data_IF_090193770042
#
_entry.id   IF_090193770042
#
_cell.length_a   1.000
_cell.length_b   1.000
_cell.length_c   1.000
_cell.angle_alpha   90.00
_cell.angle_beta   90.00
_cell.angle_gamma   90.00
#
_symmetry.space_group_name_H-M   'P 1'
#
loop_
_entity.id
_entity.type
_entity.pdbx_description
1 polymer ?
#
# COMPACT_ATOMS: atom_id res chain seq x y z
N UNK A 1 17.91 -38.21 -16.13
CA UNK A 1 17.54 -37.43 -16.92
C UNK A 1 17.48 -35.75 -16.08
N UNK A 2 16.75 -36.02 -14.97
CA UNK A 2 16.92 -35.00 -13.95
C UNK A 2 18.14 -33.75 -14.11
N UNK A 3 19.43 -34.36 -13.67
CA UNK A 3 20.51 -33.67 -13.60
C UNK A 3 21.01 -32.71 -15.20
N UNK A 4 20.57 -34.00 -16.91
CA UNK A 4 21.08 -33.12 -17.89
C UNK A 4 20.22 -31.80 -18.18
N UNK A 5 19.11 -31.84 -17.18
CA UNK A 5 17.84 -30.33 -17.28
C UNK A 5 18.70 -29.12 -17.04
N UNK A 6 19.20 -29.71 -15.44
CA UNK A 6 19.84 -28.61 -15.05
C UNK A 6 20.83 -27.31 -15.39
N UNK A 7 21.59 -28.59 -16.24
CA UNK A 7 23.42 -28.01 -17.03
C UNK A 7 22.72 -26.91 -18.30
N UNK A 8 21.51 -27.66 -18.72
CA UNK A 8 21.71 -26.49 -19.95
C UNK A 8 20.51 -25.28 -19.67
N UNK A 9 20.34 -25.03 -18.79
CA UNK A 9 19.09 -23.80 -17.88
C UNK A 9 20.32 -23.30 -17.43
N UNK A 10 21.84 -23.63 -17.15
CA UNK A 10 22.59 -22.89 -16.37
C UNK A 10 23.70 -22.11 -17.26
N UNK A 11 23.77 -22.78 -18.78
CA UNK A 11 24.32 -22.15 -19.90
C UNK A 11 23.39 -21.03 -20.71
N UNK A 12 22.33 -20.94 -20.91
CA UNK A 12 21.46 -19.99 -21.15
C UNK A 12 21.30 -18.67 -20.40
N UNK A 13 21.75 -18.38 -19.02
CA UNK A 13 21.69 -17.38 -18.47
C UNK A 13 23.26 -16.88 -18.34
N UNK A 14 24.10 -17.44 -19.36
CA UNK A 14 25.34 -16.56 -19.34
C UNK A 14 25.80 -15.56 -20.38
N UNK A 15 24.93 -15.53 -21.43
CA UNK A 15 25.04 -15.24 -22.95
C UNK A 15 24.13 -13.66 -23.20
N UNK A 16 23.96 -12.76 -22.05
CA UNK A 16 22.96 -11.60 -22.18
C UNK A 16 23.77 -10.84 -21.32
N UNK A 17 24.94 -10.71 -21.28
CA UNK A 17 25.79 -9.49 -20.60
C UNK A 17 27.29 -9.60 -21.47
N UNK A 18 26.18 -8.89 -22.93
CA UNK A 18 26.98 -7.67 -23.92
C UNK A 18 26.68 -6.91 -24.77
N UNK A 19 26.04 -5.53 -24.40
CA UNK A 19 25.85 -4.92 -25.36
C UNK A 19 25.47 -3.66 -24.47
N UNK A 20 26.59 -2.86 -24.02
CA UNK A 20 26.79 -1.09 -23.72
C UNK A 20 27.86 -0.79 -24.81
N UNK A 21 27.88 -0.60 -25.73
CA UNK A 21 28.19 0.34 -26.62
C UNK A 21 28.82 2.47 -26.49
N UNK A 22 29.72 2.09 -26.43
CA UNK A 22 31.02 3.28 -26.44
C UNK A 22 30.35 4.05 -27.19
N UNK A 23 30.47 5.73 -27.25
CA UNK A 23 30.29 6.17 -28.56
C UNK A 23 30.94 7.56 -27.00
N UNK A 24 32.01 8.14 -27.62
CA UNK A 24 33.32 8.87 -27.44
C UNK A 24 33.17 10.67 -28.12
N UNK A 25 34.48 11.06 -26.96
CA UNK A 25 34.54 12.40 -27.28
C UNK A 25 34.67 13.06 -28.09
N UNK A 26 34.53 14.73 -28.34
CA UNK A 26 35.43 15.81 -29.03
C UNK A 26 34.91 16.64 -28.85
N UNK A 27 35.04 18.12 -29.47
CA UNK A 27 36.24 18.77 -28.75
C UNK A 27 35.63 20.45 -29.03
N UNK A 28 36.24 21.30 -27.82
CA UNK A 28 36.50 22.09 -27.84
C UNK A 28 36.18 23.01 -28.82
N UNK A 29 36.31 24.54 -28.41
CA UNK A 29 36.29 26.06 -28.96
C UNK A 29 35.19 27.04 -28.20
N UNK A 30 35.89 27.63 -27.43
CA UNK A 30 36.77 28.87 -27.06
C UNK A 30 36.01 29.85 -27.70
N UNK A 31 35.84 31.22 -26.79
CA UNK A 31 36.43 32.30 -26.99
C UNK A 31 34.52 33.45 -26.69
N UNK A 32 34.78 34.25 -25.99
CA UNK A 32 35.36 35.84 -26.18
C UNK A 32 34.18 36.61 -25.54
N UNK A 33 34.02 37.44 -24.50
CA UNK A 33 33.99 38.83 -24.32
C UNK A 33 32.66 39.69 -25.09
N UNK A 34 32.19 40.29 -24.05
CA UNK A 34 32.28 42.05 -24.46
C UNK A 34 30.72 42.57 -24.33
N UNK A 35 30.81 42.95 -23.16
CA UNK A 35 29.84 44.43 -22.83
C UNK A 35 28.74 44.71 -23.28
N UNK A 36 27.98 45.60 -22.34
CA UNK A 36 27.19 46.85 -22.19
C UNK A 36 25.98 47.15 -22.81
N UNK A 37 24.99 47.75 -22.37
CA UNK A 37 24.81 49.16 -22.06
C UNK A 37 23.12 48.85 -21.76
N UNK A 38 22.80 49.03 -20.43
CA UNK A 38 21.88 50.30 -19.97
C UNK A 38 20.67 50.90 -20.73
N UNK A 39 19.47 50.64 -20.76
CA UNK A 39 18.68 52.04 -20.23
C UNK A 39 17.30 51.85 -19.81
N UNK A 40 16.68 52.07 -19.37
CA UNK A 40 15.19 52.58 -18.63
C UNK A 40 14.20 51.60 -18.85
N UNK A 41 13.68 51.88 -17.41
CA UNK A 41 11.87 50.98 -17.40
C UNK A 41 10.98 52.60 -18.24
N UNK A 42 9.95 51.82 -18.26
CA UNK A 42 8.68 52.58 -17.26
C UNK A 42 8.10 50.88 -16.68
N UNK A 43 7.97 51.49 -15.74
CA UNK A 43 7.25 51.18 -14.13
C UNK A 43 6.19 51.08 -14.94
N UNK A 44 5.17 49.86 -14.50
CA UNK A 44 3.59 49.00 -15.45
C UNK A 44 3.06 48.26 -13.75
N UNK A 45 2.25 48.82 -13.56
CA UNK A 45 1.83 48.37 -11.78
C UNK A 45 1.31 47.29 -11.93
N UNK A 46 1.76 45.80 -12.03
CA UNK A 46 0.81 44.72 -11.99
C UNK A 46 -0.01 44.63 -10.26
N UNK A 47 -1.00 44.24 -10.26
CA UNK A 47 -1.87 44.00 -8.96
C UNK A 47 -1.83 42.86 -8.67
N UNK A 48 -1.64 43.26 -6.93
CA UNK A 48 -1.45 41.96 -6.24
C UNK A 48 -2.16 41.13 -6.66
N UNK A 49 -2.11 39.66 -6.94
CA UNK A 49 -3.61 38.43 -6.16
C UNK A 49 -3.19 38.13 -4.90
N UNK A 50 -4.82 38.68 -4.85
CA UNK A 50 -4.91 37.82 -3.19
C UNK A 50 -4.53 36.58 -3.09
N UNK A 51 -3.90 36.77 -2.25
CA UNK A 51 -3.56 35.23 -1.42
C UNK A 51 -4.87 34.82 -0.72
N UNK A 52 -5.52 33.92 -1.19
CA UNK A 52 -6.74 32.96 -1.39
C UNK A 52 -6.54 31.73 -0.43
N UNK A 53 -5.88 32.33 0.81
CA UNK A 53 -5.54 30.93 1.90
C UNK A 53 -7.00 29.75 2.03
N UNK A 54 -6.58 28.95 0.93
CA UNK A 54 -7.52 27.86 0.89
C UNK A 54 -6.71 26.80 2.22
N UNK A 55 -7.74 27.74 3.62
CA UNK A 55 -7.30 26.10 4.41
C UNK A 55 -7.56 25.05 3.96
N UNK A 56 -6.88 24.01 3.87
CA UNK A 56 -7.05 22.39 3.85
C UNK A 56 -7.25 21.88 5.09
N UNK A 57 -8.64 22.10 5.44
CA UNK A 57 -9.25 21.64 6.20
C UNK A 57 -9.39 20.17 6.07
N UNK A 58 -8.01 19.21 6.75
CA UNK A 58 -7.56 18.00 7.19
C UNK A 58 -9.13 17.32 7.62
N UNK A 59 -9.59 17.28 6.53
CA UNK A 59 -10.86 15.61 7.00
C UNK A 59 -10.53 14.88 7.58
N UNK A 60 -10.30 15.26 9.19
CA UNK A 60 -10.42 14.14 10.36
C UNK A 60 -11.66 12.74 9.84
N UNK A 61 -11.40 11.50 9.85
CA UNK A 61 -12.34 10.68 9.00
C UNK A 61 -13.57 10.87 10.80
N UNK A 62 -14.75 11.18 9.90
CA UNK A 62 -16.07 11.49 11.31
C UNK A 62 -16.42 10.33 11.53
N UNK A 63 -16.96 10.30 12.31
CA UNK A 63 -17.27 9.18 13.26
C UNK A 63 -18.80 8.68 12.90
N UNK A 64 -18.86 7.68 12.25
CA UNK A 64 -20.24 7.15 11.54
C UNK A 64 -21.38 6.84 12.86
N UNK A 65 -22.39 7.19 12.63
CA UNK A 65 -23.09 7.37 13.49
C UNK A 65 -24.08 5.50 14.14
N UNK A 66 -22.77 4.48 13.61
CA UNK A 66 -23.55 3.00 13.70
C UNK A 66 -22.55 2.26 14.68
N UNK A 67 -22.13 3.50 15.43
CA UNK A 67 -20.77 2.28 16.11
C UNK A 67 -19.51 1.48 16.02
N UNK A 68 -19.28 2.39 14.21
CA UNK A 68 -18.26 2.30 13.69
C UNK A 68 -17.02 3.33 13.76
N UNK A 69 -16.06 3.73 14.67
CA UNK A 69 -15.37 4.45 14.63
C UNK A 69 -14.23 5.13 13.18
N UNK A 70 -13.84 4.03 12.58
CA UNK A 70 -13.26 4.16 11.17
C UNK A 70 -13.66 4.07 10.43
N UNK A 71 -14.63 4.71 9.52
CA UNK A 71 -15.14 3.82 8.18
C UNK A 71 -13.89 3.87 6.81
N UNK A 72 -13.64 2.88 6.46
CA UNK A 72 -12.30 3.23 5.37
C UNK A 72 -13.08 2.82 4.07
N UNK A 73 -14.85 2.66 4.20
CA UNK A 73 -15.19 2.59 2.94
C UNK A 73 -15.95 3.86 2.10
N UNK A 74 -15.62 4.73 2.90
CA UNK A 74 -16.48 6.52 2.68
C UNK A 74 -15.21 6.95 2.26
N UNK A 75 -14.14 6.35 2.24
CA UNK A 75 -12.76 6.95 1.55
C UNK A 75 -12.47 6.63 -0.05
N UNK A 76 -11.84 7.50 -0.62
CA UNK A 76 -11.32 7.67 -2.45
C UNK A 76 -10.34 6.14 -1.87
N UNK A 77 -10.04 5.47 -3.12
CA UNK A 77 -8.89 4.65 -3.26
C UNK A 77 -8.08 5.08 -2.53
N UNK A 78 -7.44 6.42 -3.18
CA UNK A 78 -6.20 6.53 -2.70
C UNK A 78 -6.03 6.98 -1.43
N UNK A 79 -7.36 7.51 -0.19
CA UNK A 79 -6.87 7.79 0.54
C UNK A 79 -6.85 6.10 1.61
N UNK A 80 -7.51 5.51 1.21
CA UNK A 80 -8.29 4.43 2.13
C UNK A 80 -6.56 3.33 2.59
N UNK A 81 -5.73 3.73 1.14
CA UNK A 81 -4.43 2.93 1.15
C UNK A 81 -3.55 3.29 2.17
N UNK A 82 -3.59 4.55 2.15
CA UNK A 82 -2.88 5.99 2.77
C UNK A 82 -3.22 5.21 4.39
N UNK A 83 -4.80 5.44 4.51
CA UNK A 83 -4.84 5.29 5.97
C UNK A 83 -5.02 3.79 6.90
N UNK A 84 -4.72 2.80 6.02
CA UNK A 84 -4.58 1.34 6.28
C UNK A 84 -2.99 1.35 6.57
N UNK A 85 -2.14 1.86 5.86
CA UNK A 85 -0.82 2.30 5.60
C UNK A 85 -0.25 2.89 6.97
N UNK A 86 -1.28 4.21 8.00
CA UNK A 86 -1.18 4.97 8.55
C UNK A 86 -1.38 3.53 10.31
N UNK A 87 -2.39 3.14 10.16
CA UNK A 87 -2.82 1.77 11.02
C UNK A 87 -2.01 0.90 11.47
N UNK A 88 -1.34 0.15 10.26
CA UNK A 88 -0.64 -0.83 10.18
C UNK A 88 0.82 -0.46 10.86
N UNK A 89 1.78 0.86 10.15
CA UNK A 89 2.74 1.02 10.11
C UNK A 89 3.51 2.08 10.87
N UNK A 90 2.81 3.41 10.81
CA UNK A 90 3.25 4.87 10.84
C UNK A 90 2.64 5.08 12.39
N UNK A 91 0.85 4.78 12.75
CA UNK A 91 0.72 5.28 13.82
C UNK A 91 -0.46 4.53 14.49
N UNK A 92 -0.31 3.19 14.58
CA UNK A 92 -1.15 1.85 15.50
C UNK A 92 -1.76 2.22 16.22
N UNK A 93 -0.69 3.47 16.85
CA UNK A 93 -1.30 3.10 18.80
C UNK A 93 -2.95 3.92 18.97
N UNK A 94 -2.76 4.71 17.88
CA UNK A 94 -3.88 5.70 17.42
C UNK A 94 -5.20 4.88 17.26
N UNK A 95 -5.24 3.94 16.50
CA UNK A 95 -6.51 3.11 16.27
C UNK A 95 -6.56 2.07 17.12
N UNK A 96 -5.68 1.65 18.29
CA UNK A 96 -6.15 0.42 19.04
C UNK A 96 -7.26 0.58 20.24
N UNK A 97 -8.34 -0.35 19.65
CA UNK A 97 -9.53 -0.33 20.67
C UNK A 97 -10.59 0.58 20.05
N UNK A 98 -10.15 0.81 18.67
CA UNK A 98 -11.58 1.25 17.56
C UNK A 98 -12.26 0.23 16.64
N UNK A 99 -13.29 0.82 16.90
CA UNK A 99 -14.00 -0.20 15.74
C UNK A 99 -13.98 0.31 14.63
N UNK A 100 -12.98 -0.47 13.52
CA UNK A 100 -12.72 -0.41 11.67
C UNK A 100 -14.07 -1.22 11.18
N UNK A 101 -14.48 -0.31 10.03
CA UNK A 101 -15.00 -0.95 8.91
C UNK A 101 -13.85 -0.59 7.67
N UNK A 102 -13.80 -2.01 7.05
CA UNK A 102 -13.00 -2.02 5.64
C UNK A 102 -13.72 -2.71 4.57
N UNK A 103 -13.40 -2.62 3.27
CA UNK A 103 -13.88 -3.27 2.32
C UNK A 103 -12.59 -3.53 1.40
N UNK A 104 -12.37 -4.84 1.09
CA UNK A 104 -11.11 -5.27 -0.04
C UNK A 104 -11.63 -7.19 -0.36
N UNK A 105 -10.47 -7.43 -1.18
CA UNK A 105 -10.63 -8.67 -1.17
C UNK A 105 -10.06 -9.89 0.10
N UNK A 106 -11.25 -10.88 -0.24
CA UNK A 106 -10.87 -12.12 1.10
C UNK A 106 -9.79 -12.74 0.34
N UNK A 107 -8.84 -12.67 1.05
CA UNK A 107 -7.49 -13.71 1.28
C UNK A 107 -7.42 -14.32 2.17
N UNK A 108 -6.42 -15.60 2.54
CA UNK A 108 -5.72 -16.75 3.90
C UNK A 108 -4.49 -16.66 3.35
N UNK A 109 -3.68 -16.82 4.38
CA UNK A 109 -2.21 -17.49 4.80
C UNK A 109 -2.35 -18.73 5.09
N UNK A 110 -1.45 -19.15 4.53
CA UNK A 110 -1.66 -21.03 4.69
C UNK A 110 -0.02 -21.00 4.58
N UNK A 111 0.28 -21.72 5.60
CA UNK A 111 1.74 -22.04 5.78
C UNK A 111 2.41 -23.33 4.92
N UNK A 112 3.40 -22.90 4.46
CA UNK A 112 4.52 -24.31 3.68
C UNK A 112 5.81 -25.22 4.28
N UNK A 113 5.07 -26.02 5.09
CA UNK A 113 5.81 -27.06 5.64
C UNK A 113 6.67 -28.03 4.03
N UNK A 114 8.03 -28.20 4.43
CA UNK A 114 8.54 -29.12 3.84
C UNK A 114 8.12 -29.32 2.28
N UNK A 115 7.75 -27.49 1.47
CA UNK A 115 7.60 -28.04 0.18
C UNK A 115 5.59 -28.23 0.24
N UNK A 116 4.82 -28.67 1.02
CA UNK A 116 3.69 -29.03 0.92
C UNK A 116 3.05 -27.60 1.78
N UNK A 117 1.98 -27.08 1.23
CA UNK A 117 1.07 -26.07 1.48
C UNK A 117 0.52 -27.03 2.65
N UNK A 118 0.12 -26.44 3.76
CA UNK A 118 -0.73 -27.17 5.15
C UNK A 118 -2.47 -26.42 4.97
N UNK A 119 -3.39 -27.89 4.62
CA UNK A 119 -4.41 -27.26 4.28
C UNK A 119 -5.34 -26.25 5.21
N UNK A 120 -4.89 -25.92 6.46
CA UNK A 120 -5.81 -24.81 7.37
C UNK A 120 -4.80 -23.57 7.02
N UNK A 121 -5.69 -22.32 7.15
CA UNK A 121 -4.97 -21.42 7.17
C UNK A 121 -4.72 -20.56 8.14
N UNK A 122 -3.65 -20.14 8.59
CA UNK A 122 -3.23 -19.45 9.86
C UNK A 122 -3.60 -18.33 9.80
N UNK A 123 -4.00 -17.02 8.84
CA UNK A 123 -4.58 -15.96 9.32
C UNK A 123 -5.80 -15.63 8.09
N UNK A 124 -6.74 -14.82 7.95
CA UNK A 124 -7.67 -14.38 6.92
C UNK A 124 -7.49 -12.78 6.94
N UNK A 125 -7.65 -12.12 5.91
CA UNK A 125 -7.25 -11.03 5.76
C UNK A 125 -8.32 -10.23 4.54
N UNK A 126 -8.55 -9.56 4.97
CA UNK A 126 -9.33 -7.99 3.89
C UNK A 126 -8.22 -7.35 2.76
N UNK A 127 -7.94 -7.93 1.79
CA UNK A 127 -6.67 -7.18 1.01
C UNK A 127 -7.41 -5.96 0.38
N UNK A 128 -6.64 -5.02 0.46
CA UNK A 128 -7.20 -3.23 0.50
C UNK A 128 -5.68 -3.00 -0.74
N UNK A 129 -6.42 -2.95 -1.79
CA UNK A 129 -5.20 -2.40 -3.06
C UNK A 129 -5.35 -0.71 -2.85
N UNK A 130 -4.43 -0.04 -3.02
CA UNK A 130 -4.27 1.16 -3.69
C UNK A 130 -4.66 1.47 -5.16
N UNK A 131 -5.23 2.77 -5.35
CA UNK A 131 -5.80 2.91 -5.97
C UNK A 131 -5.43 2.91 -7.93
N UNK A 132 -3.65 2.14 -8.57
CA UNK A 132 -3.30 1.85 -9.31
C UNK A 132 -3.38 0.13 -9.17
N UNK A 133 -4.00 -0.24 -7.89
CA UNK A 133 -3.55 -2.05 -7.75
C UNK A 133 -1.88 -2.38 -7.87
N UNK A 134 -1.00 -1.80 -7.80
CA UNK A 134 -0.15 -1.67 -7.93
C UNK A 134 0.85 -1.99 -6.08
N UNK A 135 -0.05 -2.22 -5.38
CA UNK A 135 0.04 -2.81 -3.79
C UNK A 135 -1.41 -2.20 -2.64
N UNK A 136 -1.04 -3.50 -2.20
CA UNK A 136 -1.97 -4.01 -1.60
C UNK A 136 -1.22 -4.08 0.01
N UNK A 137 -2.40 -4.24 0.98
CA UNK A 137 -2.02 -4.49 2.53
C UNK A 137 -3.68 -5.29 2.59
N UNK A 138 -2.81 -6.06 3.33
CA UNK A 138 -3.61 -7.09 4.07
C UNK A 138 -4.14 -6.85 5.78
N UNK A 139 -5.27 -6.54 5.78
CA UNK A 139 -5.67 -5.95 7.20
C UNK A 139 -6.28 -7.32 7.86
N UNK A 140 -5.83 -8.25 8.69
CA UNK A 140 -6.21 -9.33 8.87
C UNK A 140 -7.52 -9.54 10.09
N UNK A 141 -7.89 -10.83 10.11
CA UNK A 141 -9.45 -10.31 10.64
C UNK A 141 -9.75 -11.99 11.52
N UNK A 142 -10.18 -11.74 13.15
CA UNK A 142 -10.58 -13.24 13.11
C UNK A 142 -12.22 -12.62 13.68
N UNK A 143 -12.86 -13.56 13.32
CA UNK A 143 -14.44 -13.71 13.33
C UNK A 143 -14.65 -14.10 14.10
N UNK A 144 -15.86 -13.22 14.81
CA UNK A 144 -16.44 -13.48 15.94
C UNK A 144 -17.53 -15.07 16.21
N UNK A 145 -17.02 -15.69 17.06
CA UNK A 145 -17.85 -17.56 16.97
C UNK A 145 -16.68 -18.47 16.45
N UNK A 146 -17.21 -19.77 16.45
CA UNK A 146 -16.49 -20.83 16.55
C UNK A 146 -17.15 -21.54 14.93
N UNK A 147 -16.07 -20.58 14.20
CA UNK A 147 -16.11 -20.64 12.68
C UNK A 147 -15.29 -21.83 11.85
N UNK A 148 -15.41 -22.28 11.02
CA UNK A 148 -14.35 -23.23 10.51
C UNK A 148 -14.12 -23.02 8.92
N UNK A 149 -13.13 -22.65 8.34
CA UNK A 149 -12.78 -22.60 7.15
C UNK A 149 -12.50 -24.26 6.47
N UNK A 150 -13.38 -24.48 5.50
CA UNK A 150 -13.96 -23.08 4.34
C UNK A 150 -15.02 -22.94 4.46
N UNK A 151 -16.29 -23.45 4.98
CA UNK A 151 -17.59 -23.52 5.25
C UNK A 151 -18.20 -22.40 5.50
N UNK A 152 -17.74 -21.61 6.66
CA UNK A 152 -18.16 -20.69 7.02
C UNK A 152 -17.84 -19.67 6.88
N UNK A 153 -16.43 -19.63 5.61
CA UNK A 153 -16.13 -18.15 4.75
C UNK A 153 -16.25 -18.13 3.39
N UNK A 154 -16.05 -16.88 3.07
CA UNK A 154 -16.70 -16.28 1.33
C UNK A 154 -14.91 -17.24 0.74
N UNK A 155 -15.72 -17.08 -0.58
CA UNK A 155 -14.82 -17.87 -1.61
C UNK A 155 -13.67 -16.98 -1.77
N UNK A 156 -12.34 -17.35 -1.63
CA UNK A 156 -11.31 -16.47 -1.92
C UNK A 156 -11.25 -15.64 -2.99
N UNK A 157 -10.79 -14.40 -3.17
CA UNK A 157 -11.12 -13.52 -4.11
C UNK A 157 -11.96 -12.60 -4.07
N UNK A 158 -13.17 -13.01 -2.66
CA UNK A 158 -14.34 -12.50 -3.49
C UNK A 158 -14.31 -10.95 -2.68
N UNK A 159 -14.94 -9.72 -2.87
CA UNK A 159 -14.70 -8.38 -1.94
C UNK A 159 -15.91 -8.59 -0.82
N UNK A 160 -14.94 -8.78 -0.17
CA UNK A 160 -16.05 -8.66 1.31
C UNK A 160 -15.84 -7.45 2.03
N UNK A 161 -17.18 -7.08 2.67
CA UNK A 161 -17.00 -6.29 4.20
C UNK A 161 -16.79 -6.49 5.56
N UNK A 162 -15.85 -6.28 6.09
CA UNK A 162 -15.37 -6.29 7.42
C UNK A 162 -15.52 -5.30 8.42
N UNK A 163 -15.72 -5.84 9.40
CA UNK A 163 -16.25 -4.91 10.85
C UNK A 163 -15.90 -5.79 11.99
N UNK A 164 -14.59 -4.53 12.92
CA UNK A 164 -14.03 -5.19 14.08
C UNK A 164 -13.30 -4.08 14.93
N UNK A 165 -12.78 -4.78 15.81
CA UNK A 165 -12.02 -3.89 16.83
C UNK A 165 -10.32 -4.45 16.58
N UNK A 166 -9.63 -3.00 16.21
CA UNK A 166 -8.63 -2.86 15.98
C UNK A 166 -7.81 -3.11 17.12
N UNK A 167 -7.00 -4.39 17.16
CA UNK A 167 -6.12 -4.84 18.48
C UNK A 167 -4.78 -5.22 17.37
N UNK A 168 -3.82 -5.14 18.84
CA UNK A 168 -2.43 -5.98 18.63
C UNK A 168 -2.00 -7.01 18.48
N UNK A 169 -1.15 -7.94 18.59
CA UNK A 169 -1.10 -9.25 19.02
C UNK A 169 0.47 -9.38 18.86
N UNK A 170 1.17 -10.04 18.96
CA UNK A 170 2.65 -10.31 19.13
C UNK A 170 3.04 -12.34 18.34
N UNK A 171 3.41 -11.67 17.62
CA UNK A 171 3.78 -13.09 16.69
C UNK A 171 5.67 -12.97 15.93
N UNK A 172 6.24 -14.24 16.97
CA UNK A 172 7.53 -14.35 16.54
C UNK A 172 7.90 -13.57 17.01
N UNK A 173 8.11 -12.68 17.81
CA UNK A 173 8.63 -11.31 18.58
C UNK A 173 8.54 -10.45 17.79
N UNK A 174 7.36 -9.90 16.82
CA UNK A 174 6.93 -8.80 16.26
C UNK A 174 5.60 -8.82 16.59
N UNK A 175 5.13 -7.24 16.91
CA UNK A 175 3.51 -6.80 17.01
C UNK A 175 3.35 -6.55 15.30
N UNK A 176 1.98 -7.42 15.83
CA UNK A 176 1.23 -7.48 14.31
C UNK A 176 -0.39 -6.86 14.98
N UNK A 177 -1.22 -6.16 14.18
CA UNK A 177 -2.53 -5.83 14.34
C UNK A 177 -3.61 -6.42 13.44
N UNK A 178 -4.48 -6.94 14.24
CA UNK A 178 -5.60 -7.59 13.48
C UNK A 178 -6.89 -6.52 13.78
N UNK A 179 -8.16 -7.34 13.10
CA UNK A 179 -9.88 -7.00 13.39
C UNK A 179 -10.15 -8.26 14.25
N UNK A 180 -10.42 -7.62 15.55
CA UNK A 180 -11.38 -8.86 16.49
C UNK A 180 -12.24 -8.88 16.56
N UNK A 181 -13.25 -10.27 17.27
CA UNK A 181 -14.69 -9.83 17.26
C UNK A 181 -15.24 -9.29 16.01
N UNK A 182 -14.65 -9.80 14.82
CA UNK A 182 -14.86 -9.11 13.31
C UNK A 182 -16.18 -9.58 13.23
N UNK A 183 -16.82 -9.53 12.12
CA UNK A 183 -18.21 -9.83 11.01
C UNK A 183 -18.34 -9.34 9.67
N UNK A 184 -18.78 -10.04 8.93
CA UNK A 184 -18.71 -9.91 7.37
C UNK A 184 -20.30 -8.83 7.44
N UNK A 185 -20.38 -7.93 6.74
CA UNK A 185 -21.33 -6.88 6.64
C UNK A 185 -21.67 -6.74 4.89
#
# INVERSE_FOLDING_TARGET
>A
MKRIFCLLLAVCMMASLCACGKGREKDAGNDTLSSNEEASAPTESIPTPKEQETSEESEQPQASSNGVDVDLTVLSSTMVYSEVYNMLYNDPAHYLGKTVKARGTFSIYQLVTDGVLQPDPVSYACIISDAAACCAEGMEFVLEGDLTYPDDYPELGTEITVIGEFQSYEENGMTRYHLVNARLA
#
